data_IF_569161934441
#
_entry.id   IF_569161934441
#
_cell.length_a   1.000
_cell.length_b   1.000
_cell.length_c   1.000
_cell.angle_alpha   90.00
_cell.angle_beta   90.00
_cell.angle_gamma   90.00
#
_symmetry.space_group_name_H-M   'P 1'
#
loop_
_entity.id
_entity.type
_entity.pdbx_description
1 polymer ?
#
# COMPACT_ATOMS: atom_id res chain seq x y z
N UNK A 1 19.14 39.71 30.72
CA UNK A 1 18.67 38.07 30.55
C UNK A 1 18.05 38.08 29.51
N UNK A 2 18.30 37.56 28.09
CA UNK A 2 17.86 37.05 27.17
C UNK A 2 16.79 36.11 27.20
N UNK A 3 15.40 35.99 26.86
CA UNK A 3 14.32 35.34 26.89
C UNK A 3 14.20 34.74 25.23
N UNK A 4 14.07 33.22 25.32
CA UNK A 4 13.24 32.87 23.41
C UNK A 4 11.69 32.19 24.05
N UNK A 5 11.32 32.53 23.09
CA UNK A 5 9.75 31.98 22.61
C UNK A 5 9.81 30.32 22.04
N UNK A 6 8.87 29.45 22.73
CA UNK A 6 8.92 28.06 22.13
C UNK A 6 7.95 27.94 20.88
N UNK A 7 8.59 27.51 19.85
CA UNK A 7 7.79 27.87 18.51
C UNK A 7 6.28 27.06 18.85
N UNK A 8 6.16 25.95 19.22
CA UNK A 8 5.26 24.92 18.96
C UNK A 8 3.94 25.36 20.25
N UNK A 9 4.60 26.06 21.34
CA UNK A 9 3.54 26.09 22.38
C UNK A 9 3.88 27.64 22.62
N UNK A 10 4.19 28.47 22.30
CA UNK A 10 4.89 30.31 22.82
C UNK A 10 5.18 29.91 24.09
N UNK A 11 5.60 29.00 24.71
CA UNK A 11 6.09 29.26 26.03
C UNK A 11 7.38 29.94 26.25
N UNK A 12 7.16 30.67 27.26
CA UNK A 12 8.82 31.55 27.32
C UNK A 12 9.51 30.82 28.06
N UNK A 13 10.68 30.43 27.44
CA UNK A 13 12.05 29.91 28.26
C UNK A 13 13.22 30.72 28.23
N UNK A 14 13.82 30.02 28.68
CA UNK A 14 15.92 30.60 29.25
C UNK A 14 16.11 30.23 27.69
N UNK A 15 17.44 31.36 27.51
CA UNK A 15 18.38 30.54 26.22
C UNK A 15 19.44 29.71 26.34
N UNK A 16 19.49 29.19 27.71
CA UNK A 16 20.10 27.95 27.60
C UNK A 16 19.15 26.72 28.24
N UNK A 17 17.70 26.70 27.49
CA UNK A 17 17.33 25.86 27.56
C UNK A 17 17.40 24.74 26.65
N UNK A 18 17.75 23.25 27.12
CA UNK A 18 17.97 22.09 25.84
C UNK A 18 16.69 21.67 25.46
N UNK A 19 15.87 22.07 26.54
CA UNK A 19 14.18 21.44 25.42
C UNK A 19 13.28 22.88 26.62
N UNK A 20 11.92 22.36 25.93
CA UNK A 20 10.80 22.97 26.22
C UNK A 20 9.96 22.01 27.54
N UNK A 21 10.27 22.51 28.50
CA UNK A 21 9.53 21.76 29.99
C UNK A 21 7.67 21.72 29.43
N UNK A 22 7.35 22.70 28.76
CA UNK A 22 5.92 22.36 28.46
C UNK A 22 5.51 21.21 27.24
N UNK A 23 6.24 21.43 26.04
CA UNK A 23 5.91 20.76 25.03
C UNK A 23 6.79 19.62 24.10
N UNK A 24 7.95 19.68 25.30
CA UNK A 24 9.10 18.75 25.11
C UNK A 24 9.66 19.21 23.72
N UNK A 25 9.54 20.19 23.06
CA UNK A 25 10.18 20.57 21.69
C UNK A 25 11.65 20.93 21.98
N UNK A 26 12.48 20.84 21.11
CA UNK A 26 13.86 20.45 21.27
C UNK A 26 14.19 21.69 20.71
N UNK A 27 15.11 22.54 22.01
CA UNK A 27 15.98 24.25 21.52
C UNK A 27 17.07 24.20 21.22
N UNK A 28 17.59 23.05 21.64
CA UNK A 28 19.49 23.41 21.36
C UNK A 28 20.20 22.92 20.04
N UNK A 29 18.88 22.66 19.14
CA UNK A 29 19.00 22.33 17.35
C UNK A 29 19.19 23.80 16.55
N UNK A 30 19.06 24.96 17.24
CA UNK A 30 18.85 26.10 16.61
C UNK A 30 20.27 27.35 16.26
N UNK A 31 21.42 26.41 17.35
CA UNK A 31 23.07 27.11 17.14
C UNK A 31 23.73 26.75 16.30
N UNK A 32 23.23 25.78 15.39
CA UNK A 32 24.49 25.26 14.83
C UNK A 32 24.63 25.56 13.39
N UNK A 33 23.44 26.31 12.61
CA UNK A 33 23.58 26.44 11.41
C UNK A 33 24.72 27.85 10.74
N UNK A 34 25.40 27.95 10.75
CA UNK A 34 26.62 28.15 10.27
C UNK A 34 27.65 28.23 9.71
N UNK A 35 28.22 26.88 9.96
CA UNK A 35 29.58 26.22 9.06
C UNK A 35 29.63 24.73 9.02
N UNK A 36 29.41 23.98 7.96
CA UNK A 36 30.41 23.46 6.99
C UNK A 36 29.18 22.27 6.37
N UNK A 37 29.57 22.79 4.86
CA UNK A 37 29.62 22.04 3.87
C UNK A 37 30.67 21.69 3.60
N UNK A 38 30.48 20.18 3.65
CA UNK A 38 31.51 19.28 2.77
C UNK A 38 30.86 18.13 2.64
N UNK A 39 30.87 17.72 1.35
CA UNK A 39 30.32 16.55 0.74
C UNK A 39 30.18 14.97 1.71
N UNK A 40 29.25 15.54 1.77
CA UNK A 40 28.46 13.55 1.99
C UNK A 40 27.59 12.51 1.66
N UNK A 41 27.52 11.21 1.38
CA UNK A 41 26.34 11.02 0.60
C UNK A 41 25.05 11.02 0.63
N UNK A 42 24.66 11.39 -0.55
CA UNK A 42 22.93 11.64 -0.57
C UNK A 42 21.68 10.76 -0.14
N UNK A 43 21.40 11.35 1.45
CA UNK A 43 20.32 10.01 2.21
C UNK A 43 19.42 11.21 1.90
N UNK A 44 18.28 11.04 1.21
CA UNK A 44 16.86 10.98 1.03
C UNK A 44 15.95 11.62 1.98
N UNK A 45 15.47 12.93 2.22
CA UNK A 45 14.47 13.09 3.16
C UNK A 45 13.74 12.54 3.22
N UNK A 46 13.38 11.36 3.54
CA UNK A 46 12.68 10.08 3.53
C UNK A 46 12.63 9.44 5.28
N UNK A 47 13.54 10.10 6.40
CA UNK A 47 13.54 9.11 7.03
C UNK A 47 13.42 9.89 8.60
N UNK A 48 12.14 9.61 8.76
CA UNK A 48 11.34 10.28 10.31
C UNK A 48 9.92 8.89 10.34
N UNK A 49 10.16 7.77 10.38
CA UNK A 49 9.62 6.53 10.75
C UNK A 49 9.67 5.78 9.96
N UNK A 50 11.29 4.76 10.28
CA UNK A 50 11.61 3.40 9.51
C UNK A 50 12.30 2.88 10.78
N UNK A 51 10.89 2.34 11.26
CA UNK A 51 10.54 1.28 12.15
C UNK A 51 8.96 0.63 11.75
N UNK A 52 8.67 1.19 10.40
CA UNK A 52 7.09 0.39 9.54
C UNK A 52 7.46 -0.56 9.06
N UNK A 53 8.23 -1.88 9.02
CA UNK A 53 8.30 -2.92 7.68
C UNK A 53 7.79 -2.70 6.77
N UNK A 54 8.45 -2.39 5.75
CA UNK A 54 8.59 -2.44 3.78
C UNK A 54 7.65 -3.69 3.77
N UNK A 55 5.85 -3.45 3.78
CA UNK A 55 5.25 -4.20 3.78
C UNK A 55 5.74 -4.66 2.16
N UNK A 56 5.93 -5.87 1.66
CA UNK A 56 6.18 -6.26 0.21
C UNK A 56 4.26 -6.58 -0.24
N UNK A 57 4.48 -5.01 -1.30
CA UNK A 57 3.60 -5.17 -2.55
C UNK A 57 3.10 -5.95 -3.25
N UNK A 58 3.81 -6.96 -3.64
CA UNK A 58 3.91 -7.89 -4.48
C UNK A 58 2.46 -8.55 -4.95
N UNK A 59 1.66 -8.82 -3.73
CA UNK A 59 0.74 -9.71 -4.10
C UNK A 59 -1.01 -8.83 -4.28
N UNK A 60 -0.50 -7.32 -3.70
CA UNK A 60 -1.24 -6.47 -4.32
C UNK A 60 -1.53 -6.08 -5.36
N UNK A 61 -0.39 -5.93 -6.22
CA UNK A 61 0.21 -5.50 -7.82
C UNK A 61 -0.51 -6.91 -8.26
N UNK A 62 -0.34 -8.28 -7.73
CA UNK A 62 -0.95 -9.37 -8.49
C UNK A 62 -2.56 -9.44 -8.28
N UNK A 63 -3.31 -8.76 -7.25
CA UNK A 63 -4.71 -8.74 -7.17
C UNK A 63 -4.67 -7.33 -7.86
N UNK A 64 -4.34 -6.38 -8.21
CA UNK A 64 -4.63 -5.45 -8.78
C UNK A 64 -4.79 -5.61 -10.76
N UNK A 65 -3.67 -6.25 -10.87
CA UNK A 65 -3.81 -6.86 -12.53
C UNK A 65 -4.70 -8.38 -12.45
N UNK A 66 -5.54 -8.90 -10.99
CA UNK A 66 -6.45 -9.73 -11.12
C UNK A 66 -7.77 -10.07 -12.34
N UNK A 67 -7.92 -8.64 -13.10
CA UNK A 67 -8.91 -9.06 -14.28
C UNK A 67 -8.56 -9.33 -15.40
N UNK A 68 -7.14 -9.33 -15.33
CA UNK A 68 -6.42 -9.30 -16.56
C UNK A 68 -5.48 -10.36 -16.68
N UNK A 69 -5.15 -10.96 -15.43
CA UNK A 69 -4.64 -12.40 -15.03
C UNK A 69 -5.78 -13.41 -15.36
N UNK A 70 -6.95 -13.26 -14.57
CA UNK A 70 -8.11 -13.87 -14.43
C UNK A 70 -8.75 -14.27 -16.32
N UNK A 71 -8.55 -12.86 -17.24
CA UNK A 71 -8.94 -13.03 -18.19
C UNK A 71 -8.51 -13.99 -19.20
N UNK A 72 -6.96 -14.15 -18.99
CA UNK A 72 -5.78 -14.40 -19.59
C UNK A 72 -5.84 -16.05 -19.19
N UNK A 73 -5.80 -16.11 -17.85
CA UNK A 73 -6.13 -17.69 -17.30
C UNK A 73 -7.22 -18.31 -17.79
N UNK A 74 -8.73 -17.67 -18.02
CA UNK A 74 -9.87 -18.11 -18.74
C UNK A 74 -9.94 -18.85 -20.04
N UNK A 75 -8.74 -17.35 -20.86
CA UNK A 75 -8.85 -18.05 -22.64
C UNK A 75 -7.84 -19.55 -22.40
N UNK A 76 -6.79 -19.60 -21.75
CA UNK A 76 -5.46 -20.37 -21.54
C UNK A 76 -6.08 -21.67 -21.07
N UNK A 77 -7.02 -21.95 -20.09
CA UNK A 77 -7.84 -22.99 -19.64
C UNK A 77 -8.79 -23.54 -20.81
N UNK A 78 -9.64 -22.66 -21.74
CA UNK A 78 -10.24 -22.87 -22.12
C UNK A 78 -9.67 -23.36 -23.75
N UNK A 79 -8.63 -22.83 -24.31
CA UNK A 79 -8.03 -23.00 -25.20
C UNK A 79 -7.30 -24.41 -24.78
N UNK A 80 -6.66 -24.88 -23.67
CA UNK A 80 -6.19 -26.20 -23.46
C UNK A 80 -6.94 -27.82 -23.55
N UNK A 81 -7.96 -26.64 -22.50
CA UNK A 81 -8.94 -27.81 -22.39
C UNK A 81 -9.93 -28.89 -23.59
N UNK A 82 -10.23 -27.47 -24.55
CA UNK A 82 -10.30 -27.51 -25.74
C UNK A 82 -9.87 -28.41 -26.83
N UNK A 83 -8.67 -28.67 -26.91
CA UNK A 83 -7.05 -29.36 -27.88
C UNK A 83 -7.53 -30.86 -27.23
N UNK A 84 -7.87 -31.13 -25.77
CA UNK A 84 -7.30 -32.57 -25.02
C UNK A 84 -8.78 -33.08 -25.41
N UNK A 85 -10.18 -31.86 -25.12
CA UNK A 85 -11.30 -33.07 -25.07
C UNK A 85 -11.86 -33.36 -26.90
N UNK A 86 -11.60 -32.28 -27.69
CA UNK A 86 -12.22 -32.44 -28.97
C UNK A 86 -13.40 -32.06 -28.89
N UNK A 87 -14.21 -31.21 -27.42
CA UNK A 87 -15.04 -30.46 -28.03
C UNK A 87 -15.13 -29.07 -27.31
N UNK A 88 -16.03 -27.99 -28.15
CA UNK A 88 -16.45 -26.66 -28.08
C UNK A 88 -16.64 -26.20 -26.93
N UNK A 89 -15.79 -25.70 -25.62
CA UNK A 89 -16.52 -25.36 -24.50
C UNK A 89 -16.25 -24.28 -24.35
N UNK A 90 -17.69 -23.38 -24.10
CA UNK A 90 -18.19 -22.14 -23.86
C UNK A 90 -17.22 -21.26 -23.48
N UNK A 91 -16.23 -20.51 -23.25
CA UNK A 91 -15.08 -19.76 -22.33
C UNK A 91 -16.06 -19.15 -21.36
N UNK A 92 -17.16 -18.84 -20.98
CA UNK A 92 -17.91 -18.40 -20.20
C UNK A 92 -18.74 -19.52 -19.48
N UNK A 93 -17.82 -20.81 -19.05
CA UNK A 93 -18.36 -21.50 -18.39
C UNK A 93 -16.74 -21.38 -17.12
N UNK A 94 -15.49 -20.79 -17.65
CA UNK A 94 -14.51 -20.11 -16.22
C UNK A 94 -14.32 -19.31 -16.09
N UNK A 95 -15.51 -18.13 -16.00
CA UNK A 95 -15.80 -17.06 -15.20
C UNK A 95 -15.09 -17.35 -13.28
N UNK A 96 -15.59 -18.56 -12.80
CA UNK A 96 -15.52 -18.73 -11.75
C UNK A 96 -13.69 -19.24 -11.07
N UNK A 97 -12.58 -18.80 -12.25
CA UNK A 97 -11.63 -18.85 -12.47
C UNK A 97 -11.12 -17.45 -11.69
N UNK A 98 -11.53 -16.62 -12.09
CA UNK A 98 -11.24 -14.86 -11.95
C UNK A 98 -11.47 -14.72 -10.62
N UNK A 99 -12.89 -15.27 -10.04
CA UNK A 99 -13.22 -15.59 -9.12
C UNK A 99 -12.48 -16.02 -7.69
N UNK A 100 -12.33 -17.37 -8.41
CA UNK A 100 -11.29 -17.83 -7.33
C UNK A 100 -9.46 -17.12 -6.89
N UNK A 101 -9.22 -16.87 -8.27
CA UNK A 101 -7.66 -16.62 -8.09
C UNK A 101 -8.07 -15.13 -7.36
N UNK A 102 -9.02 -14.21 -7.06
CA UNK A 102 -9.41 -12.73 -6.65
C UNK A 102 -9.64 -13.09 -4.77
N UNK A 103 -10.58 -14.31 -4.60
CA UNK A 103 -10.43 -14.91 -3.37
C UNK A 103 -9.06 -15.61 -3.05
N UNK A 104 -8.04 -16.37 -3.71
CA UNK A 104 -7.02 -16.88 -3.20
C UNK A 104 -6.13 -15.73 -3.11
N UNK A 105 -6.20 -14.71 -3.38
CA UNK A 105 -4.72 -13.49 -3.57
C UNK A 105 -5.05 -13.15 -1.95
N UNK A 106 -6.20 -12.80 -2.16
CA UNK A 106 -7.23 -11.75 -0.99
C UNK A 106 -6.62 -12.33 0.33
N UNK A 107 -6.59 -13.97 0.50
CA UNK A 107 -6.71 -14.47 1.45
C UNK A 107 -5.18 -14.77 1.75
N UNK A 108 -4.52 -14.75 0.83
CA UNK A 108 -2.91 -14.89 0.65
C UNK A 108 -2.71 -13.41 1.23
N UNK A 109 -2.96 -12.31 0.85
CA UNK A 109 -2.50 -11.21 1.55
C UNK A 109 -2.97 -11.04 2.94
N UNK A 110 -4.23 -11.22 3.03
CA UNK A 110 -4.99 -11.14 4.83
C UNK A 110 -4.26 -12.26 5.52
N UNK A 111 -3.37 -13.38 5.12
CA UNK A 111 -2.50 -14.31 6.06
C UNK A 111 -1.49 -13.24 6.46
N UNK A 112 -0.93 -12.67 5.50
CA UNK A 112 0.64 -11.93 5.55
C UNK A 112 0.40 -10.73 6.18
N UNK A 113 -1.05 -10.13 6.25
CA UNK A 113 -1.07 -9.36 7.37
C UNK A 113 -1.64 -9.91 8.73
N UNK A 114 -2.20 -10.53 8.60
CA UNK A 114 -2.43 -11.46 9.98
C UNK A 114 -1.07 -11.61 10.98
N UNK A 115 0.33 -12.59 10.11
CA UNK A 115 1.77 -12.81 10.08
C UNK A 115 2.12 -11.66 11.02
N UNK A 116 1.85 -10.43 10.36
CA UNK A 116 2.24 -9.33 11.16
C UNK A 116 1.77 -8.31 12.29
N UNK A 117 0.43 -9.03 12.54
CA UNK A 117 -0.09 -8.34 13.63
C UNK A 117 -0.98 -7.19 12.90
N UNK A 118 -1.43 -7.04 11.88
CA UNK A 118 -2.35 -6.11 11.87
C UNK A 118 -3.66 -7.10 11.50
N UNK A 119 -4.66 -5.96 12.20
CA UNK A 119 -6.20 -6.60 12.67
C UNK A 119 -6.57 -6.63 10.81
N UNK A 120 -7.07 -8.32 10.66
CA UNK A 120 -7.43 -7.94 9.12
C UNK A 120 -9.49 -7.74 9.23
N UNK A 121 -9.55 -8.21 10.34
CA UNK A 121 -11.24 -8.38 10.68
C UNK A 121 -12.06 -7.27 9.67
N UNK A 122 -11.14 -5.72 10.02
CA UNK A 122 -11.73 -4.43 9.50
C UNK A 122 -11.75 -4.27 7.90
N UNK A 123 -10.72 -5.44 6.74
CA UNK A 123 -10.41 -5.08 5.47
C UNK A 123 -11.70 -5.37 4.85
N UNK A 124 -12.95 -6.04 5.63
CA UNK A 124 -14.10 -6.74 5.28
C UNK A 124 -14.28 -7.92 4.19
N UNK A 125 -14.99 -8.17 3.32
CA UNK A 125 -15.04 -9.66 2.26
C UNK A 125 -13.93 -9.50 1.41
N UNK A 126 -13.15 -10.41 1.05
CA UNK A 126 -12.20 -10.98 0.23
C UNK A 126 -12.60 -11.18 -1.76
N UNK A 127 -14.01 -11.01 -1.59
CA UNK A 127 -14.99 -11.16 -2.64
C UNK A 127 -15.41 -9.98 -3.72
N UNK A 128 -14.87 -9.00 -3.02
CA UNK A 128 -15.08 -7.10 -3.29
C UNK A 128 -13.80 -6.25 -3.38
N UNK A 129 -12.86 -6.95 -4.48
CA UNK A 129 -11.50 -6.40 -4.38
C UNK A 129 -11.64 -5.28 -4.43
N UNK A 130 -12.49 -3.99 -4.89
CA UNK A 130 -12.17 -2.29 -5.12
C UNK A 130 -12.08 -2.44 -3.34
N UNK A 131 -13.17 -2.37 -2.71
CA UNK A 131 -13.49 -2.00 -1.23
C UNK A 131 -12.28 -2.72 -0.69
N UNK A 132 -11.95 -4.08 -0.81
CA UNK A 132 -10.95 -4.40 -0.14
C UNK A 132 -9.62 -4.08 -0.25
N UNK A 133 -8.89 -3.44 -1.53
CA UNK A 133 -7.91 -2.71 -1.68
C UNK A 133 -7.80 -1.23 -1.18
N UNK A 134 -9.17 -0.68 -1.63
CA UNK A 134 -9.24 0.36 -0.81
C UNK A 134 -9.26 0.74 0.59
N UNK A 135 -9.75 -0.34 1.46
CA UNK A 135 -9.61 -0.32 3.12
C UNK A 135 -8.20 -0.65 3.64
N UNK A 136 -7.74 -1.55 2.87
CA UNK A 136 -6.54 -2.16 3.15
C UNK A 136 -5.68 -0.84 3.26
N UNK A 137 -5.50 0.06 1.50
CA UNK A 137 -4.53 0.93 1.82
C UNK A 137 -4.94 1.78 2.97
N UNK A 138 -6.35 2.28 3.06
CA UNK A 138 -6.57 3.55 4.50
C UNK A 138 -6.31 2.42 5.79
N UNK A 139 -6.32 1.45 5.98
CA UNK A 139 -6.05 0.61 7.18
C UNK A 139 -3.97 0.70 7.33
N UNK A 140 -3.44 0.60 6.04
CA UNK A 140 -1.83 0.96 5.87
C UNK A 140 -1.31 1.77 5.94
N UNK A 141 -1.71 3.28 5.57
CA UNK A 141 -2.05 4.31 5.46
C UNK A 141 -0.98 4.88 4.35
N UNK A 142 -1.22 3.82 3.27
CA UNK A 142 -0.16 3.60 1.91
C UNK A 142 -0.96 4.10 0.43
N UNK A 143 -0.14 4.27 -0.60
CA UNK A 143 -0.92 4.94 -1.27
C UNK A 143 -2.11 3.66 -1.97
N UNK A 144 -3.12 4.45 -2.54
CA UNK A 144 -4.91 3.60 -3.41
C UNK A 144 -4.01 3.27 -5.04
N UNK A 145 -2.78 3.37 -5.06
CA UNK A 145 -2.71 3.22 -6.85
C UNK A 145 -3.79 2.15 -7.21
N UNK A 146 -2.70 1.64 -6.11
CA UNK A 146 -3.12 -0.82 -6.79
C UNK A 146 -4.88 -0.58 -6.72
N UNK A 147 -5.85 0.23 -5.91
CA UNK A 147 -7.19 0.46 -5.88
C UNK A 147 -7.36 0.74 -7.35
N UNK A 148 -7.08 2.04 -7.97
CA UNK A 148 -7.10 2.56 -9.21
C UNK A 148 -6.45 1.85 -10.38
N UNK A 149 -5.46 1.30 -10.31
CA UNK A 149 -4.99 0.20 -11.46
C UNK A 149 -6.42 -0.69 -11.38
N UNK A 150 -6.30 -1.25 -10.60
CA UNK A 150 -7.41 -2.34 -10.28
C UNK A 150 -8.75 -2.18 -11.01
N UNK A 151 -9.36 -0.77 -10.87
CA UNK A 151 -10.29 -0.15 -11.44
C UNK A 151 -10.33 -0.03 -13.03
N UNK A 152 -9.01 0.91 -13.35
CA UNK A 152 -8.56 0.86 -14.77
C UNK A 152 -9.18 -0.72 -15.59
N UNK A 153 -7.79 -1.94 -14.88
CA UNK A 153 -7.81 -2.82 -15.69
C UNK A 153 -9.57 -3.24 -15.65
N UNK A 154 -10.20 -3.28 -14.89
CA UNK A 154 -11.77 -4.25 -14.79
C UNK A 154 -12.29 -3.35 -15.69
N UNK A 155 -12.45 -2.13 -15.89
CA UNK A 155 -13.23 -1.33 -16.57
C UNK A 155 -12.55 -1.76 -18.08
N UNK A 156 -11.44 -1.65 -18.89
CA UNK A 156 -10.98 -2.24 -20.02
C UNK A 156 -11.45 -3.44 -20.16
N UNK A 157 -11.72 -4.54 -19.11
CA UNK A 157 -11.87 -5.73 -19.56
C UNK A 157 -13.74 -5.56 -19.89
N UNK A 158 -14.14 -4.93 -18.75
CA UNK A 158 -15.84 -5.12 -19.19
C UNK A 158 -16.14 -4.09 -20.31
N UNK A 159 -15.27 -2.97 -21.15
CA UNK A 159 -15.58 -2.02 -21.80
C UNK A 159 -15.25 -3.07 -23.24
N UNK A 160 -14.58 -4.27 -23.33
CA UNK A 160 -14.16 -5.34 -24.20
C UNK A 160 -12.67 -4.51 -25.11
N UNK A 161 -11.80 -3.59 -24.03
CA UNK A 161 -11.60 -2.68 -25.29
C UNK A 161 -9.88 -3.87 -25.03
N UNK A 162 -10.08 -4.79 -24.27
CA UNK A 162 -8.97 -5.88 -23.84
C UNK A 162 -9.21 -7.29 -24.49
#
# INVERSE_FOLDING_TARGET
MSFVFCPECGTKLSEHAIQCLNCAYPIAARKNNQHQYVSGPQINAQQAGSNVQEINNTVIWFLAFAPLIGSFLEGFFWGFLSTYTQRDISIDRFWWITIALNILLCTIDEKRLEQRGVDVDKLGSAWLVPVYLFKRAALLRQSQAYFWVWIVCFLLMVLEIL
#
